data_IF_863430516135
#
_entry.id   IF_863430516135
#
_cell.length_a   1.000
_cell.length_b   1.000
_cell.length_c   1.000
_cell.angle_alpha   90.00
_cell.angle_beta   90.00
_cell.angle_gamma   90.00
#
_symmetry.space_group_name_H-M   'P 1'
#
loop_
_entity.id
_entity.type
_entity.pdbx_description
1 polymer ?
#
# COMPACT_ATOMS: atom_id res chain seq x y z
N UNK A 1 -32.70 -28.38 34.61
CA UNK A 1 -31.17 -28.02 34.30
C UNK A 1 -30.85 -28.05 32.67
N UNK A 2 -30.88 -26.28 32.79
CA UNK A 2 -30.49 -26.12 31.14
C UNK A 2 -28.92 -25.14 31.15
N UNK A 3 -27.84 -25.80 30.36
CA UNK A 3 -26.55 -25.54 30.77
C UNK A 3 -26.48 -24.62 29.59
N UNK A 4 -25.99 -23.62 29.77
CA UNK A 4 -25.80 -22.55 28.44
C UNK A 4 -24.88 -22.66 27.21
N UNK A 5 -25.55 -22.94 26.03
CA UNK A 5 -24.87 -23.29 25.09
C UNK A 5 -24.05 -22.00 23.89
N UNK A 6 -23.50 -21.18 25.25
CA UNK A 6 -23.03 -19.67 24.30
C UNK A 6 -21.19 -19.44 23.79
N UNK A 7 -20.35 -20.95 23.88
CA UNK A 7 -19.45 -20.45 24.01
C UNK A 7 -18.90 -20.92 22.17
N UNK A 8 -19.83 -21.43 21.22
CA UNK A 8 -18.89 -22.14 20.32
C UNK A 8 -18.63 -21.53 19.03
N UNK A 9 -19.43 -19.64 19.06
CA UNK A 9 -19.43 -18.94 17.99
C UNK A 9 -18.19 -18.24 17.27
N UNK A 10 -17.37 -17.93 18.95
CA UNK A 10 -15.80 -17.62 18.96
C UNK A 10 -14.50 -17.89 18.22
N UNK A 11 -14.48 -19.62 17.97
CA UNK A 11 -13.48 -20.41 17.24
C UNK A 11 -13.90 -20.39 16.04
N UNK A 12 -14.63 -20.33 15.13
CA UNK A 12 -14.78 -20.60 13.72
C UNK A 12 -14.29 -19.23 12.94
N UNK A 13 -14.56 -18.01 13.38
CA UNK A 13 -14.35 -16.82 12.88
C UNK A 13 -12.89 -16.61 12.78
N UNK A 14 -12.85 -16.81 13.94
CA UNK A 14 -10.87 -16.55 14.41
C UNK A 14 -10.08 -17.44 13.50
N UNK A 15 -10.60 -18.94 13.47
CA UNK A 15 -10.03 -19.49 12.19
C UNK A 15 -9.57 -19.53 10.88
N UNK A 16 -11.13 -18.83 10.41
CA UNK A 16 -11.47 -18.16 9.20
C UNK A 16 -10.77 -17.14 8.60
N UNK A 17 -10.40 -16.09 9.87
CA UNK A 17 -9.05 -14.97 9.87
C UNK A 17 -8.30 -15.27 9.75
N UNK A 18 -7.62 -16.47 10.19
CA UNK A 18 -6.35 -16.66 10.00
C UNK A 18 -6.01 -17.17 9.24
N UNK A 19 -7.22 -18.19 8.30
CA UNK A 19 -6.56 -18.93 6.56
C UNK A 19 -6.32 -17.90 5.86
N UNK A 20 -7.37 -17.04 5.89
CA UNK A 20 -7.46 -15.72 5.20
C UNK A 20 -6.05 -14.97 4.74
N UNK A 21 -5.62 -14.41 6.18
CA UNK A 21 -4.44 -13.97 5.74
C UNK A 21 -2.71 -14.91 5.46
N UNK A 22 -3.26 -16.16 5.38
CA UNK A 22 -2.09 -16.93 4.29
C UNK A 22 -1.97 -16.76 3.08
N UNK A 23 -2.91 -15.64 2.12
CA UNK A 23 -3.30 -15.18 0.92
C UNK A 23 -1.65 -15.05 0.37
N UNK A 24 -1.22 -14.24 1.16
CA UNK A 24 0.33 -13.72 1.41
C UNK A 24 1.73 -14.72 1.55
N UNK A 25 1.25 -16.03 2.06
CA UNK A 25 2.36 -16.73 2.01
C UNK A 25 3.04 -17.06 0.24
N UNK A 26 3.88 -17.14 0.17
CA UNK A 26 4.95 -17.71 -0.78
C UNK A 26 4.91 -19.11 -1.18
N UNK A 27 4.68 -20.02 -2.15
CA UNK A 27 5.11 -21.39 -2.06
C UNK A 27 6.83 -21.53 -1.75
N UNK A 28 7.43 -20.44 -2.83
CA UNK A 28 8.79 -20.55 -3.04
C UNK A 28 9.06 -19.30 -2.37
N UNK A 29 10.15 -19.29 -1.14
CA UNK A 29 10.79 -18.01 -1.11
C UNK A 29 11.30 -17.11 -2.49
N UNK A 30 10.95 -15.83 -2.67
CA UNK A 30 12.13 -14.94 -3.49
C UNK A 30 13.68 -14.92 -3.38
N UNK A 31 14.39 -15.63 -4.20
CA UNK A 31 15.72 -15.22 -4.00
C UNK A 31 16.02 -14.24 -4.80
N UNK A 32 15.64 -13.17 -3.47
CA UNK A 32 15.55 -11.46 -3.51
C UNK A 32 15.45 -10.48 -2.78
N UNK A 33 16.08 -9.80 -1.97
CA UNK A 33 15.76 -9.26 -0.55
C UNK A 33 14.59 -8.12 -0.84
N UNK A 34 13.92 -7.89 0.76
CA UNK A 34 12.84 -7.14 0.59
C UNK A 34 13.22 -6.04 0.03
N UNK A 35 14.59 -5.14 0.31
CA UNK A 35 15.08 -3.75 -0.11
C UNK A 35 15.06 -3.68 -2.08
N UNK A 36 15.80 -5.09 -2.11
CA UNK A 36 15.59 -4.79 -3.96
C UNK A 36 14.31 -5.34 -4.86
N UNK A 37 13.73 -5.83 -3.83
CA UNK A 37 12.04 -5.73 -4.39
C UNK A 37 11.57 -4.87 -4.38
N UNK A 38 11.37 -3.45 -3.52
CA UNK A 38 11.07 -2.63 -3.20
C UNK A 38 11.70 -1.39 -4.29
N UNK A 39 12.68 -1.81 -4.09
CA UNK A 39 13.63 -0.82 -5.09
C UNK A 39 13.21 -1.40 -6.87
N UNK A 40 12.75 -2.40 -7.41
CA UNK A 40 12.18 -2.83 -8.58
C UNK A 40 10.78 -2.09 -8.49
N UNK A 41 9.95 -2.33 -7.63
CA UNK A 41 8.75 -2.03 -7.66
C UNK A 41 9.02 -0.36 -7.92
N UNK A 42 9.48 -0.14 -7.04
CA UNK A 42 9.75 1.59 -7.11
C UNK A 42 10.61 1.96 -8.67
N UNK A 43 10.94 1.52 -9.52
CA UNK A 43 11.56 1.66 -10.85
C UNK A 43 10.83 1.53 -11.49
N UNK A 44 9.82 0.73 -11.63
CA UNK A 44 8.94 0.09 -13.08
C UNK A 44 7.28 0.51 -12.84
N UNK A 45 7.02 0.89 -11.52
CA UNK A 45 5.34 1.49 -11.07
C UNK A 45 5.31 3.11 -11.32
N UNK A 46 6.43 3.62 -10.95
CA UNK A 46 6.57 5.32 -10.81
C UNK A 46 6.04 6.03 -10.26
N UNK A 47 5.21 4.97 -9.20
CA UNK A 47 4.00 5.92 -7.83
C UNK A 47 5.01 6.80 -7.66
N UNK A 48 3.99 7.75 -6.38
CA UNK A 48 4.24 9.12 -6.32
C UNK A 48 4.84 8.43 -4.71
N UNK A 49 5.42 9.36 -4.16
CA UNK A 49 6.02 9.17 -2.45
C UNK A 49 5.10 9.11 -1.47
N UNK A 50 3.87 9.40 -2.11
CA UNK A 50 2.65 9.68 -1.10
C UNK A 50 1.99 8.40 -1.04
N UNK A 51 2.29 7.52 -2.17
CA UNK A 51 1.62 5.75 -2.27
C UNK A 51 2.44 4.97 -1.48
N UNK A 52 3.52 5.11 -1.52
CA UNK A 52 4.65 4.54 -0.40
C UNK A 52 4.14 4.96 1.54
N UNK A 53 4.08 6.13 1.56
CA UNK A 53 3.46 6.50 2.62
C UNK A 53 2.25 5.42 3.47
N UNK A 54 1.02 5.83 1.89
CA UNK A 54 0.10 5.10 2.46
C UNK A 54 0.00 4.02 2.63
N UNK A 55 0.75 2.86 1.72
CA UNK A 55 0.76 1.40 1.45
C UNK A 55 1.74 1.50 3.23
N UNK A 56 2.27 1.94 3.64
CA UNK A 56 3.10 2.06 5.16
C UNK A 56 1.89 2.18 6.05
N UNK A 57 1.31 3.27 6.16
CA UNK A 57 -0.03 3.55 7.09
C UNK A 57 -1.17 1.82 6.49
N UNK A 58 -0.95 1.35 5.98
CA UNK A 58 -1.74 -0.05 5.63
C UNK A 58 -1.51 -1.26 6.20
N UNK A 59 0.08 -1.50 5.52
CA UNK A 59 0.68 -2.32 6.39
C UNK A 59 0.22 -2.57 8.19
N UNK A 60 0.65 -1.35 8.84
CA UNK A 60 0.18 -1.03 9.97
C UNK A 60 -0.76 -1.02 10.77
N UNK A 61 -1.93 -0.73 9.84
CA UNK A 61 -3.25 -1.19 10.02
C UNK A 61 -3.79 -3.04 10.30
N UNK A 62 -3.13 -2.98 8.73
CA UNK A 62 -3.30 -4.71 8.78
C UNK A 62 -2.77 -5.36 10.01
N UNK A 63 -1.24 -5.08 10.26
CA UNK A 63 -0.93 -5.84 11.37
C UNK A 63 -1.58 -5.82 13.00
N UNK A 64 -1.64 -4.14 13.10
CA UNK A 64 -2.78 -4.08 14.33
C UNK A 64 -3.83 -4.42 14.18
N UNK A 65 -5.21 -4.53 13.05
CA UNK A 65 -6.20 -5.90 12.92
C UNK A 65 -6.12 -7.16 13.32
N UNK A 66 -4.90 -7.67 12.68
CA UNK A 66 -4.69 -8.97 12.43
C UNK A 66 -2.68 -9.31 13.42
N UNK A 67 -3.01 -9.24 15.11
CA UNK A 67 -1.55 -9.84 15.60
C UNK A 67 -0.98 -10.91 15.57
N UNK A 68 -1.96 -12.19 14.88
CA UNK A 68 -1.76 -13.49 14.59
C UNK A 68 -0.67 -13.20 13.67
N UNK A 69 -1.26 -12.46 12.56
CA UNK A 69 -0.08 -12.28 11.42
C UNK A 69 1.54 -11.73 11.65
N UNK A 70 2.37 -13.00 11.37
CA UNK A 70 3.16 -12.07 11.72
C UNK A 70 4.10 -11.66 10.05
N UNK A 71 4.79 -11.12 9.77
CA UNK A 71 5.13 -10.66 8.53
C UNK A 71 6.90 -11.05 8.64
N UNK A 72 6.94 -12.82 7.75
CA UNK A 72 7.88 -13.11 7.41
C UNK A 72 8.41 -13.32 6.32
N UNK A 73 9.92 -13.42 6.06
CA UNK A 73 10.64 -13.32 4.18
C UNK A 73 9.59 -14.60 3.15
N UNK A 74 8.84 -15.14 3.88
CA UNK A 74 7.81 -15.69 2.90
C UNK A 74 6.55 -14.99 2.88
N UNK A 75 6.39 -14.05 3.42
CA UNK A 75 4.76 -13.39 2.98
C UNK A 75 5.45 -11.97 2.85
N UNK A 76 6.22 -11.27 3.17
CA UNK A 76 6.39 -9.68 3.06
C UNK A 76 6.58 -9.01 1.58
N UNK A 77 7.04 -10.34 0.68
CA UNK A 77 6.81 -9.56 -1.01
C UNK A 77 5.31 -9.49 -1.45
N UNK A 78 4.67 -10.36 -0.83
CA UNK A 78 3.26 -10.38 -1.42
C UNK A 78 2.51 -9.36 -0.82
N UNK A 79 2.60 -9.24 0.33
CA UNK A 79 2.21 -7.95 0.89
C UNK A 79 2.69 -6.80 0.43
N UNK A 80 4.01 -6.40 0.27
CA UNK A 80 4.13 -5.38 -0.05
C UNK A 80 3.73 -4.70 -1.38
N UNK A 81 3.86 -5.64 -2.81
CA UNK A 81 3.43 -5.41 -3.64
C UNK A 81 1.90 -5.12 -3.66
N UNK A 82 0.92 -6.04 -2.75
CA UNK A 82 -0.33 -5.84 -2.76
C UNK A 82 -0.66 -4.59 -2.16
N UNK A 83 0.22 -4.04 -0.77
CA UNK A 83 -0.54 -2.79 -0.55
C UNK A 83 0.17 -1.82 -0.99
N UNK A 84 1.14 -1.23 -1.79
CA UNK A 84 1.19 -0.58 -2.84
C UNK A 84 0.47 -0.08 -3.88
N UNK A 85 0.04 -1.45 -4.79
CA UNK A 85 -0.71 -1.52 -5.75
C UNK A 85 -2.13 -1.25 -4.88
N UNK A 86 -2.97 -1.45 -4.13
CA UNK A 86 -3.91 -1.08 -3.56
C UNK A 86 -4.11 0.54 -2.87
N UNK A 87 -2.52 1.23 -2.73
CA UNK A 87 -2.65 2.38 -2.19
C UNK A 87 -2.29 3.07 -3.76
N UNK A 88 -1.87 2.78 -4.54
CA UNK A 88 -1.75 3.80 -6.25
C UNK A 88 -3.13 3.56 -6.34
N UNK A 89 -3.87 2.74 -6.32
CA UNK A 89 -5.26 2.88 -7.25
C UNK A 89 -6.09 3.62 -6.07
N UNK A 90 -5.88 3.86 -5.17
CA UNK A 90 -6.67 4.74 -4.02
C UNK A 90 -6.33 6.15 -3.57
N UNK A 91 -4.78 6.22 -4.09
CA UNK A 91 -4.24 7.97 -3.92
C UNK A 91 -4.06 8.47 -5.31
N UNK A 92 -3.64 7.76 -6.50
CA UNK A 92 -3.28 8.26 -7.77
C UNK A 92 -4.68 8.37 -8.73
N UNK A 93 -5.16 9.22 -9.58
CA UNK A 93 -5.77 9.44 -10.46
C UNK A 93 -5.53 8.73 -11.78
N UNK A 94 -4.36 8.31 -11.81
CA UNK A 94 -4.26 7.27 -13.04
C UNK A 94 -3.09 6.31 -12.50
N UNK A 95 -3.74 4.86 -12.68
CA UNK A 95 -3.23 3.79 -11.58
C UNK A 95 -2.80 2.98 -12.82
N UNK A 96 -2.03 1.70 -12.84
CA UNK A 96 -1.92 0.61 -13.59
C UNK A 96 -2.69 -0.54 -12.98
N UNK A 97 -3.12 -1.38 -14.28
CA UNK A 97 -4.09 -2.61 -14.77
C UNK A 97 -3.20 -3.74 -13.57
N UNK A 98 -3.52 -4.56 -13.06
CA UNK A 98 -2.99 -5.34 -11.31
C UNK A 98 -2.18 -6.59 -12.79
N UNK A 99 -2.41 -6.68 -14.34
CA UNK A 99 -1.71 -7.21 -14.81
C UNK A 99 -0.16 -6.75 -14.86
N UNK A 100 -0.03 -5.34 -14.68
CA UNK A 100 1.13 -4.56 -14.45
C UNK A 100 2.03 -4.95 -13.55
N UNK A 101 1.27 -4.71 -12.46
CA UNK A 101 1.36 -5.16 -10.75
C UNK A 101 2.11 -6.67 -10.57
N UNK A 102 1.32 -7.39 -11.54
CA UNK A 102 1.98 -8.47 -11.58
C UNK A 102 3.33 -8.89 -12.15
N UNK A 103 3.31 -8.85 -13.18
CA UNK A 103 4.41 -8.75 -13.94
C UNK A 103 5.70 -7.72 -13.05
N UNK A 104 5.65 -6.68 -12.50
CA UNK A 104 6.45 -6.01 -11.70
C UNK A 104 6.78 -6.84 -10.40
N UNK A 105 5.73 -7.86 -9.93
CA UNK A 105 5.99 -8.25 -8.81
C UNK A 105 6.24 -9.53 -8.98
N UNK A 106 6.31 -10.23 -10.02
CA UNK A 106 6.88 -11.33 -10.32
C UNK A 106 5.57 -12.72 -10.02
N UNK A 107 4.18 -12.18 -10.14
CA UNK A 107 3.11 -13.15 -9.92
C UNK A 107 2.55 -13.34 -11.34
N UNK A 108 1.57 -14.23 -11.83
CA UNK A 108 0.46 -14.28 -12.76
C UNK A 108 -0.86 -13.01 -11.94
N UNK A 109 -1.87 -12.87 -13.20
CA UNK A 109 -2.41 -11.68 -12.85
C UNK A 109 -3.26 -12.11 -12.09
N UNK A 110 -3.47 -13.71 -12.58
CA UNK A 110 -4.80 -14.31 -11.41
C UNK A 110 -4.21 -14.30 -9.88
N UNK A 111 -2.81 -14.57 -9.00
CA UNK A 111 -2.49 -14.52 -8.37
C UNK A 111 -2.78 -12.77 -7.55
N UNK A 112 -2.27 -11.97 -8.24
CA UNK A 112 -2.61 -10.83 -7.73
C UNK A 112 -3.63 -10.08 -7.63
N UNK A 113 -4.93 -10.68 -8.93
CA UNK A 113 -5.80 -10.14 -8.65
C UNK A 113 -6.51 -11.21 -7.43
N UNK A 114 -6.25 -12.33 -6.82
CA UNK A 114 -6.91 -12.95 -5.40
C UNK A 114 -6.36 -12.62 -4.36
N UNK A 115 -4.85 -11.60 -4.64
CA UNK A 115 -4.27 -10.71 -3.40
C UNK A 115 -4.95 -9.28 -3.07
N UNK A 116 -5.33 -8.36 -4.35
CA UNK A 116 -5.98 -7.54 -4.07
C UNK A 116 -7.67 -7.43 -3.42
N UNK A 117 -8.00 -8.77 -4.07
CA UNK A 117 -9.24 -9.02 -3.32
C UNK A 117 -9.45 -9.05 -1.99
N UNK A 118 -8.30 -10.16 -1.11
CA UNK A 118 -8.33 -10.69 -0.12
C UNK A 118 -8.17 -10.04 0.82
N UNK A 119 -7.00 -8.45 0.36
CA UNK A 119 -6.49 -7.37 0.85
C UNK A 119 -7.60 -6.48 1.08
N UNK A 120 -8.39 -6.29 0.30
CA UNK A 120 -9.35 -5.27 0.41
C UNK A 120 -10.40 -5.79 1.53
N UNK A 121 -11.05 -7.15 1.32
CA UNK A 121 -11.70 -7.61 2.44
C UNK A 121 -11.38 -7.66 4.22
N UNK A 122 -9.77 -8.04 3.91
CA UNK A 122 -9.01 -8.16 4.82
C UNK A 122 -8.68 -6.56 5.83
N UNK A 123 -8.95 -5.59 5.23
CA UNK A 123 -9.08 -4.24 5.27
C UNK A 123 -10.45 -3.46 5.91
N UNK A 124 -11.50 -4.53 5.48
CA UNK A 124 -13.03 -3.72 5.38
C UNK A 124 -13.28 -2.62 4.69
N UNK A 125 -12.53 -2.88 3.58
CA UNK A 125 -12.68 -1.06 3.20
C UNK A 125 -12.18 -0.23 3.48
N UNK A 126 -11.50 0.12 4.56
CA UNK A 126 -11.14 1.21 5.52
C UNK A 126 -9.74 1.31 4.86
N UNK A 127 -9.86 2.44 3.48
CA UNK A 127 -8.55 2.69 2.78
C UNK A 127 -8.28 4.55 3.10
N UNK A 128 -9.33 4.92 3.76
CA UNK A 128 -9.14 6.51 4.02
C UNK A 128 -8.38 6.85 5.27
N UNK A 129 -6.87 7.92 4.54
CA UNK A 129 -6.06 8.01 5.49
C UNK A 129 -6.44 9.65 5.87
N UNK A 130 -6.45 10.04 6.77
CA UNK A 130 -6.67 11.68 7.10
C UNK A 130 -5.15 12.50 6.67
N UNK A 131 -5.54 13.28 7.21
CA UNK A 131 -4.08 14.16 6.33
C UNK A 131 -3.41 14.32 7.90
N UNK A 132 -4.14 14.99 8.82
CA UNK A 132 -3.19 14.56 10.51
C UNK A 132 -2.24 12.99 10.21
N UNK A 133 -2.89 12.06 9.81
CA UNK A 133 -2.36 10.43 9.96
C UNK A 133 -1.45 11.06 8.96
N UNK A 134 -1.23 10.80 7.76
CA UNK A 134 -0.78 10.93 6.61
C UNK A 134 0.94 12.09 6.92
N UNK A 135 0.60 12.75 7.44
CA UNK A 135 1.34 13.88 8.14
C UNK A 135 2.39 13.42 9.37
N UNK A 136 1.31 12.64 10.19
CA UNK A 136 2.09 12.02 11.52
C UNK A 136 2.78 11.02 10.90
N UNK A 137 2.93 9.90 9.79
CA UNK A 137 3.53 9.08 9.41
C UNK A 137 4.81 9.36 8.57
N UNK A 138 4.71 10.68 7.63
CA UNK A 138 5.41 10.95 7.29
C UNK A 138 6.61 12.00 8.03
N UNK A 139 5.91 12.26 9.34
CA UNK A 139 7.38 12.50 10.54
C UNK A 139 7.87 11.92 10.96
N UNK A 140 7.12 10.75 11.30
CA UNK A 140 7.76 9.53 11.85
C UNK A 140 8.64 8.71 10.79
N UNK A 141 8.65 8.31 9.32
CA UNK A 141 9.42 7.80 8.38
C UNK A 141 10.72 8.59 8.16
N UNK A 142 10.33 9.81 8.20
CA UNK A 142 11.80 11.14 8.19
C UNK A 142 12.56 10.72 9.44
N UNK A 143 12.47 10.89 10.72
CA UNK A 143 13.03 10.58 11.88
C UNK A 143 13.87 9.40 11.76
N UNK A 144 12.90 8.31 11.40
CA UNK A 144 14.03 7.15 11.58
C UNK A 144 15.13 6.81 10.28
N UNK A 145 14.54 7.91 9.19
CA UNK A 145 15.63 7.63 8.17
C UNK A 145 17.18 8.52 8.78
N UNK A 146 16.72 9.83 9.11
CA UNK A 146 17.46 10.68 9.74
C UNK A 146 18.48 9.70 10.96
N UNK A 147 18.06 8.77 11.51
CA UNK A 147 19.22 7.85 12.23
C UNK A 147 19.34 6.99 11.45
N UNK A 148 18.95 6.50 10.66
CA UNK A 148 19.30 5.41 10.23
C UNK A 148 20.58 5.04 8.68
N UNK A 149 20.66 6.66 8.58
CA UNK A 149 21.46 6.85 7.40
C UNK A 149 20.33 7.41 5.62
N UNK A 150 19.90 7.99 5.51
CA UNK A 150 19.36 8.81 4.90
C UNK A 150 18.77 8.54 3.09
N UNK A 151 17.55 8.70 3.22
CA UNK A 151 16.71 9.10 2.24
C UNK A 151 15.86 9.92 2.71
N UNK A 152 15.93 11.05 1.78
CA UNK A 152 14.85 12.72 2.11
C UNK A 152 13.87 12.47 1.14
N UNK A 153 13.00 11.91 2.48
CA UNK A 153 11.81 11.97 1.89
C UNK A 153 11.32 13.63 0.95
N UNK A 154 11.66 14.76 2.12
CA UNK A 154 11.23 16.03 1.64
C UNK A 154 11.64 16.51 0.76
N UNK A 155 12.57 15.89 -0.33
CA UNK A 155 12.93 16.45 -1.32
C UNK A 155 11.83 16.02 -2.51
N UNK A 156 11.22 14.80 -2.50
CA UNK A 156 10.31 14.38 -3.21
C UNK A 156 8.52 14.78 -3.28
N UNK A 157 8.55 15.30 -2.21
CA UNK A 157 7.03 15.81 -1.94
C UNK A 157 7.06 16.85 -2.11
N UNK A 158 7.99 18.10 -2.16
CA UNK A 158 8.23 19.20 -2.62
C UNK A 158 7.91 19.02 -3.96
N UNK A 159 8.86 18.15 -4.80
CA UNK A 159 9.21 18.80 -5.91
C UNK A 159 7.46 18.01 -6.96
N UNK A 160 6.72 17.70 -6.14
CA UNK A 160 5.25 16.83 -5.91
C UNK A 160 4.30 17.85 -6.08
N UNK A 161 4.34 18.99 -5.15
CA UNK A 161 4.07 20.19 -5.10
C UNK A 161 4.18 21.28 -6.36
N UNK A 162 5.59 21.14 -6.53
CA UNK A 162 5.84 21.53 -8.02
C UNK A 162 5.70 21.45 -9.43
N UNK A 163 5.17 20.53 -9.25
CA UNK A 163 5.04 19.72 -10.80
C UNK A 163 3.12 19.90 -10.52
N UNK A 164 2.28 20.07 -9.34
CA UNK A 164 1.07 20.30 -9.79
C UNK A 164 0.43 22.02 -9.62
N UNK A 165 2.19 23.00 -9.14
CA UNK A 165 1.32 24.45 -9.16
C UNK A 165 1.66 24.54 -10.47
N UNK A 166 2.84 24.22 -11.32
CA UNK A 166 3.05 24.37 -12.77
C UNK A 166 2.18 23.90 -13.47
N UNK A 167 1.56 23.12 -13.34
CA UNK A 167 0.11 22.09 -14.49
C UNK A 167 -0.84 23.36 -14.43
N UNK A 168 -0.86 23.66 -12.76
CA UNK A 168 -2.83 24.84 -12.83
C UNK A 168 -2.65 25.97 -13.17
N UNK A 169 -0.91 26.19 -13.52
CA UNK A 169 -0.61 27.77 -13.64
C UNK A 169 -0.87 27.84 -15.45
N UNK A 170 -0.56 26.71 -16.26
CA UNK A 170 -0.43 26.34 -17.21
C UNK A 170 -1.75 26.44 -17.97
N UNK A 171 -2.72 25.98 -17.31
CA UNK A 171 -4.36 25.54 -17.51
C UNK A 171 -4.96 26.83 -17.10
N UNK A 172 -4.43 27.88 -16.24
CA UNK A 172 -5.00 29.48 -16.02
C UNK A 172 -5.10 30.26 -17.38
N UNK A 173 -3.17 30.25 -17.70
CA UNK A 173 -2.85 30.73 -18.84
C UNK A 173 -3.53 30.03 -20.10
N UNK A 174 -3.95 29.17 -20.58
CA UNK A 174 -4.65 28.76 -21.18
C UNK A 174 -5.91 29.00 -21.41
N UNK A 175 -6.42 29.00 -20.51
CA UNK A 175 -7.80 29.50 -20.26
C UNK A 175 -7.98 30.71 -20.63
N UNK A 176 -6.92 31.64 -20.04
CA UNK A 176 -6.96 33.26 -20.26
C UNK A 176 -7.16 33.76 -21.98
N UNK A 177 -5.84 32.81 -22.70
CA UNK A 177 -5.60 32.67 -23.82
C UNK A 177 -6.53 32.44 -24.67
N UNK A 178 -7.81 32.01 -24.51
CA UNK A 178 -8.84 31.35 -25.18
C UNK A 178 -10.02 32.93 -25.23
N UNK A 179 -9.54 33.61 -24.04
CA UNK A 179 -11.03 34.36 -24.26
C UNK A 179 -10.79 35.96 -24.64
N UNK A 180 -9.19 35.94 -24.92
CA UNK A 180 -8.32 36.93 -26.06
C UNK A 180 -8.45 37.04 -26.91
N UNK A 181 -9.17 36.32 -28.15
CA UNK A 181 -9.64 36.49 -29.46
C UNK A 181 -10.80 37.03 -29.55
#
# INVERSE_FOLDING_TARGET
MARNERITRNCTWALSKCAKTRVFDCREMPDMTVQAYLERIFRYTRAGPSVYVVAYVYIDRFCKNYPQFLISARNVHRLLITTIMVASKYVEDRNYRNAYFARVGGLTTKEMNDLEFEFIFLMGFKFHVNVSVFESYCCHLEREVSIGGGYQIEKTLRCAEDIKSRERQKRYNNQNARVAL
#
